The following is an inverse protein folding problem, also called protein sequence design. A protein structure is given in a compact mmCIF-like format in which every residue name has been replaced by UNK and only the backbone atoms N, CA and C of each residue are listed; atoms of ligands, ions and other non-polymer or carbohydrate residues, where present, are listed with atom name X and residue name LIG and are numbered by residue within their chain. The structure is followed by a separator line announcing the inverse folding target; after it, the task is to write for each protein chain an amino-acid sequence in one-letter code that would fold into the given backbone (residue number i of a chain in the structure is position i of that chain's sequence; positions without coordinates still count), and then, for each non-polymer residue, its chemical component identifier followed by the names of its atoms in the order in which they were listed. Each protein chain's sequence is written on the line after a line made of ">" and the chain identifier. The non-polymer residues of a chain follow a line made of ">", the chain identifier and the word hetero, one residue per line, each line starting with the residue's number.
data_IF_575980849122
#
_entry.id   IF_575980849122
#
_cell.length_a   1.000
_cell.length_b   1.000
_cell.length_c   1.000
_cell.angle_alpha   90.00
_cell.angle_beta   90.00
_cell.angle_gamma   90.00
#
_symmetry.space_group_name_H-M   'P 1'
#
loop_
_entity.id
_entity.type
_entity.pdbx_description
1 polymer ?
#
# COMPACT_ATOMS: atom_id res chain seq x y z
N UNK A 1 60.41 9.82 -24.55
CA UNK A 1 59.84 9.81 -23.71
C UNK A 1 58.49 10.26 -24.03
N UNK A 2 57.51 9.69 -24.60
CA UNK A 2 55.96 10.35 -24.87
C UNK A 2 55.36 9.84 -23.90
N UNK A 3 54.68 10.73 -22.90
CA UNK A 3 53.73 11.01 -21.79
C UNK A 3 52.15 10.60 -22.60
N UNK A 4 52.06 9.66 -22.65
CA UNK A 4 50.78 9.17 -23.39
C UNK A 4 49.54 9.65 -21.89
N UNK A 5 49.23 11.33 -21.41
CA UNK A 5 47.90 11.28 -20.62
C UNK A 5 46.57 10.52 -21.12
N UNK A 6 45.89 10.02 -20.27
CA UNK A 6 45.21 8.74 -20.23
C UNK A 6 44.37 10.01 -20.57
N UNK A 7 43.56 9.47 -21.89
CA UNK A 7 41.75 10.21 -22.19
C UNK A 7 40.78 10.23 -21.07
N UNK A 8 40.61 10.89 -20.21
CA UNK A 8 39.33 11.31 -19.24
C UNK A 8 37.93 11.06 -20.16
N UNK A 9 37.75 9.34 -20.15
CA UNK A 9 36.30 9.21 -20.51
C UNK A 9 35.43 10.21 -19.69
N UNK A 10 34.66 11.05 -19.99
CA UNK A 10 33.42 11.99 -19.34
C UNK A 10 32.61 10.70 -19.83
N UNK A 11 32.70 9.98 -18.03
CA UNK A 11 31.68 8.95 -17.49
C UNK A 11 30.12 9.59 -17.87
N UNK A 12 29.21 9.04 -18.96
CA UNK A 12 28.47 9.68 -18.69
C UNK A 12 27.72 9.63 -17.47
N UNK A 13 26.84 10.91 -17.02
CA UNK A 13 26.38 11.09 -15.96
C UNK A 13 25.16 10.08 -15.88
N UNK A 14 25.56 8.96 -15.11
CA UNK A 14 24.66 7.44 -14.64
C UNK A 14 23.44 8.29 -13.77
N UNK A 15 23.25 9.05 -13.23
CA UNK A 15 22.53 10.04 -12.15
C UNK A 15 20.77 9.49 -12.56
N UNK A 16 20.23 9.08 -12.14
CA UNK A 16 17.99 9.20 -11.71
C UNK A 16 17.99 9.94 -12.00
N UNK A 17 17.55 10.75 -13.31
CA UNK A 17 16.80 11.92 -13.84
C UNK A 17 15.45 11.93 -13.92
N UNK A 18 14.79 12.64 -13.73
CA UNK A 18 13.45 13.09 -14.08
C UNK A 18 12.76 11.95 -15.66
N UNK A 19 13.49 12.13 -16.80
CA UNK A 19 13.20 11.72 -17.73
C UNK A 19 13.35 10.55 -17.87
N UNK A 20 14.98 9.69 -17.29
CA UNK A 20 15.06 8.55 -17.27
C UNK A 20 13.63 7.84 -16.67
N UNK A 21 13.43 8.36 -15.35
CA UNK A 21 12.35 7.63 -14.64
C UNK A 21 10.78 7.60 -15.18
N UNK A 22 10.89 9.21 -16.54
CA UNK A 22 9.50 8.64 -16.96
C UNK A 22 9.94 7.58 -18.36
N UNK A 23 11.17 7.64 -19.02
CA UNK A 23 11.23 6.38 -20.11
C UNK A 23 11.14 5.13 -19.28
N UNK A 24 11.49 5.01 -18.27
CA UNK A 24 11.12 3.69 -17.24
C UNK A 24 10.35 3.53 -17.05
N UNK A 25 9.13 3.84 -16.52
CA UNK A 25 7.94 3.77 -16.38
C UNK A 25 6.72 3.31 -17.48
N UNK A 26 7.40 4.28 -19.08
CA UNK A 26 6.72 4.51 -20.08
C UNK A 26 7.17 2.82 -20.62
N UNK A 27 8.41 2.19 -20.95
CA UNK A 27 8.96 1.31 -21.49
C UNK A 27 8.40 -0.18 -20.45
N UNK A 28 8.33 0.34 -19.23
CA UNK A 28 8.81 -0.88 -18.30
C UNK A 28 7.43 -1.46 -17.86
N UNK A 29 7.38 -2.79 -17.30
CA UNK A 29 6.31 -3.21 -17.37
C UNK A 29 5.46 -3.46 -15.38
N UNK A 30 6.48 -2.60 -14.76
CA UNK A 30 6.33 -2.38 -13.38
C UNK A 30 4.86 -1.66 -13.39
N UNK A 31 4.67 -0.88 -14.08
CA UNK A 31 3.62 0.28 -13.75
C UNK A 31 2.10 -0.78 -13.83
N UNK A 32 2.23 -1.44 -15.14
CA UNK A 32 1.12 -2.80 -15.19
C UNK A 32 1.02 -3.66 -14.04
N UNK A 33 2.35 -4.06 -13.96
CA UNK A 33 2.59 -5.40 -12.53
C UNK A 33 1.78 -4.65 -11.60
N UNK A 34 1.87 -3.21 -11.07
CA UNK A 34 1.61 -2.55 -10.14
C UNK A 34 -0.24 -2.55 -10.13
N UNK A 35 -0.77 -2.10 -11.34
CA UNK A 35 -2.01 -1.62 -11.17
C UNK A 35 -2.71 -3.35 -11.08
N UNK A 36 -1.92 -3.92 -11.59
CA UNK A 36 -2.77 -5.51 -11.53
C UNK A 36 -2.43 -6.15 -10.20
N UNK A 37 -1.34 -6.17 -9.22
CA UNK A 37 -1.28 -6.03 -8.00
C UNK A 37 -2.38 -5.36 -6.69
N UNK A 38 -2.68 -4.11 -6.98
CA UNK A 38 -3.57 -3.15 -6.64
C UNK A 38 -5.36 -3.52 -6.39
N UNK A 39 -5.56 -4.05 -7.58
CA UNK A 39 -6.51 -4.53 -7.93
C UNK A 39 -6.46 -6.21 -6.98
N UNK A 40 -6.00 -6.63 -7.61
CA UNK A 40 -6.13 -8.21 -6.62
C UNK A 40 -6.24 -7.94 -5.03
N UNK A 41 -5.19 -7.07 -4.47
CA UNK A 41 -5.58 -6.72 -3.11
C UNK A 41 -6.60 -6.59 -2.72
N UNK A 42 -7.39 -5.60 -3.39
CA UNK A 42 -8.49 -5.40 -2.49
C UNK A 42 -9.49 -6.21 -3.48
N UNK A 43 -9.57 -6.84 -4.60
CA UNK A 43 -10.57 -8.20 -4.68
C UNK A 43 -10.42 -9.20 -3.43
N UNK A 44 -9.43 -9.63 -3.02
CA UNK A 44 -9.51 -10.39 -1.99
C UNK A 44 -10.15 -10.36 -1.12
N UNK A 45 -10.36 -9.22 -0.06
CA UNK A 45 -11.35 -8.77 1.01
C UNK A 45 -12.21 -8.54 0.88
N UNK A 46 -12.91 -8.47 -1.00
CA UNK A 46 -14.18 -7.81 -1.19
C UNK A 46 -14.86 -9.33 -1.79
N UNK A 47 -14.30 -10.35 -2.19
CA UNK A 47 -14.77 -11.63 -1.93
C UNK A 47 -15.06 -12.26 -0.83
N UNK A 48 -14.19 -12.09 0.55
CA UNK A 48 -14.14 -12.54 1.52
C UNK A 48 -15.68 -11.70 2.34
N UNK A 49 -15.70 -10.62 1.96
CA UNK A 49 -16.86 -9.47 2.28
C UNK A 49 -18.41 -10.25 1.75
N UNK A 50 -18.09 -10.82 0.34
CA UNK A 50 -19.23 -11.33 -0.26
C UNK A 50 -19.66 -12.57 0.27
N UNK A 51 -18.52 -13.51 0.98
CA UNK A 51 -18.69 -15.39 1.46
C UNK A 51 -19.56 -14.96 3.11
N UNK A 52 -18.75 -13.08 3.69
CA UNK A 52 -19.80 -12.96 5.06
C UNK A 52 -21.28 -12.73 5.11
N UNK A 53 -21.36 -11.83 3.56
CA UNK A 53 -22.81 -11.55 3.39
C UNK A 53 -23.33 -12.72 3.17
N UNK A 54 -23.20 -13.83 2.50
CA UNK A 54 -23.57 -14.89 1.85
C UNK A 54 -24.07 -15.77 2.37
N UNK A 55 -23.36 -16.36 4.15
CA UNK A 55 -23.90 -16.79 4.83
C UNK A 55 -24.67 -15.91 6.14
N UNK A 56 -24.31 -14.93 6.20
CA UNK A 56 -25.28 -14.00 6.76
C UNK A 56 -26.61 -14.33 5.92
N UNK A 57 -27.20 -14.50 4.89
CA UNK A 57 -28.74 -14.18 4.68
C UNK A 57 -29.02 -15.57 4.53
N UNK A 58 -28.21 -17.05 4.65
CA UNK A 58 -28.50 -18.17 4.18
C UNK A 58 -28.36 -19.00 5.26
N UNK A 59 -27.51 -19.14 6.13
CA UNK A 59 -27.52 -19.53 7.59
C UNK A 59 -27.59 -19.00 8.89
N UNK A 60 -29.30 -18.68 9.28
CA UNK A 60 -29.29 -18.30 10.27
C UNK A 60 -28.69 -18.83 11.55
N UNK A 61 -27.78 -18.38 12.79
CA UNK A 61 -27.72 -19.47 13.47
C UNK A 61 -27.87 -18.55 15.18
N UNK A 62 -28.46 -19.38 15.90
CA UNK A 62 -29.11 -18.95 16.93
C UNK A 62 -27.65 -18.39 18.11
N UNK A 63 -28.16 -17.23 19.13
CA UNK A 63 -27.11 -16.76 19.59
C UNK A 63 -26.24 -17.70 20.68
N UNK A 64 -25.21 -17.92 20.58
CA UNK A 64 -24.34 -18.51 21.67
C UNK A 64 -23.94 -17.59 23.00
N UNK A 65 -23.76 -17.85 24.05
CA UNK A 65 -23.86 -17.31 25.23
C UNK A 65 -22.64 -17.18 25.38
N UNK A 66 -22.12 -15.98 25.55
CA UNK A 66 -20.34 -15.56 26.56
C UNK A 66 -19.90 -15.06 25.10
N UNK A 67 -20.24 -15.65 23.71
CA UNK A 67 -19.24 -14.81 22.37
C UNK A 67 -19.33 -13.38 21.98
N UNK A 68 -20.28 -12.31 22.78
CA UNK A 68 -20.54 -11.19 22.62
C UNK A 68 -19.72 -10.85 23.02
N UNK A 69 -19.04 -10.64 24.61
CA UNK A 69 -17.81 -10.31 25.29
C UNK A 69 -16.77 -9.83 24.03
N UNK A 70 -16.27 -11.46 23.55
CA UNK A 70 -14.95 -11.06 22.77
C UNK A 70 -15.61 -10.40 21.46
N UNK A 71 -16.71 -10.27 20.32
CA UNK A 71 -16.88 -9.79 19.37
C UNK A 71 -17.06 -8.18 19.78
N UNK A 72 -17.78 -7.27 21.00
CA UNK A 72 -17.55 -5.92 21.74
C UNK A 72 -16.53 -5.16 21.70
N UNK A 73 -15.12 -6.35 22.35
CA UNK A 73 -14.25 -5.84 22.65
C UNK A 73 -12.88 -6.26 21.05
N UNK A 74 -13.03 -6.51 20.23
CA UNK A 74 -12.78 -6.27 19.27
C UNK A 74 -13.25 -5.78 18.33
N UNK A 75 -14.82 -5.26 18.52
CA UNK A 75 -15.30 -4.13 17.52
C UNK A 75 -14.50 -2.70 18.19
N UNK A 76 -14.64 -2.51 19.32
CA UNK A 76 -14.26 -1.83 20.23
C UNK A 76 -12.70 -0.71 19.81
N UNK A 77 -11.74 -2.23 19.66
CA UNK A 77 -10.64 -1.84 19.39
C UNK A 77 -10.30 -1.68 18.02
N UNK A 78 -10.96 -2.23 17.08
CA UNK A 78 -11.04 -2.17 15.46
C UNK A 78 -10.69 -0.77 14.83
N UNK A 79 -11.68 0.17 15.24
CA UNK A 79 -11.12 1.59 14.98
C UNK A 79 -9.87 2.09 15.06
N UNK A 80 -9.45 1.89 16.28
CA UNK A 80 -8.23 2.48 17.14
C UNK A 80 -6.69 1.88 15.83
N UNK A 81 -7.32 0.47 15.54
CA UNK A 81 -6.26 -0.18 14.70
C UNK A 81 -6.13 0.08 13.10
N UNK A 82 -7.43 0.59 12.49
CA UNK A 82 -8.03 0.96 11.37
C UNK A 82 -7.55 2.56 11.50
N UNK A 83 -7.12 3.19 12.10
CA UNK A 83 -6.40 4.66 12.31
C UNK A 83 -4.75 4.39 12.03
N UNK A 84 -4.06 3.51 13.04
CA UNK A 84 -3.21 3.42 13.31
C UNK A 84 -2.33 2.46 12.14
N UNK A 85 -2.98 2.00 11.38
CA UNK A 85 -3.09 0.99 9.92
C UNK A 85 -2.45 2.29 9.04
N UNK A 86 -3.74 3.11 8.81
CA UNK A 86 -3.18 3.96 7.81
C UNK A 86 -2.67 5.14 8.15
N UNK A 87 -2.27 5.65 9.26
CA UNK A 87 -1.40 6.76 9.62
C UNK A 87 -0.27 6.04 9.13
N UNK A 88 0.07 5.07 9.85
CA UNK A 88 1.41 3.94 9.97
C UNK A 88 1.84 3.84 8.18
N UNK A 89 0.65 3.41 8.01
CA UNK A 89 1.31 3.24 6.19
C UNK A 89 1.40 4.45 5.32
N UNK A 90 1.25 5.40 6.02
CA UNK A 90 2.07 6.82 5.30
C UNK A 90 3.30 7.06 5.61
N UNK A 91 3.61 6.47 6.63
CA UNK A 91 4.25 7.16 7.64
C UNK A 91 5.61 6.20 7.13
N UNK A 92 5.13 4.89 7.12
CA UNK A 92 6.06 3.93 6.62
C UNK A 92 6.59 4.38 4.91
N UNK A 93 5.55 4.16 4.05
CA UNK A 93 5.14 4.75 2.47
C UNK A 93 6.58 6.05 2.66
N UNK A 94 6.38 6.87 3.72
CA UNK A 94 7.08 7.85 3.27
C UNK A 94 8.74 7.91 3.39
N UNK A 95 8.72 7.44 4.14
CA UNK A 95 10.52 6.87 4.99
C UNK A 95 10.72 5.92 3.97
N UNK A 96 10.00 5.27 3.37
CA UNK A 96 10.96 4.04 2.74
C UNK A 96 11.10 5.06 0.92
N UNK A 97 10.23 5.75 0.69
CA UNK A 97 10.49 6.28 -0.46
C UNK A 97 11.68 7.65 -0.21
N UNK A 98 11.76 8.06 0.88
CA UNK A 98 12.87 8.97 1.14
C UNK A 98 14.17 8.44 0.86
N UNK A 99 13.78 7.12 1.57
CA UNK A 99 15.18 6.19 1.73
C UNK A 99 16.06 5.78 0.10
N UNK A 100 14.57 5.23 -0.25
CA UNK A 100 15.38 5.25 -1.94
C UNK A 100 15.57 6.31 -2.97
N UNK A 101 14.94 7.38 -2.73
CA UNK A 101 15.38 8.22 -3.21
C UNK A 101 17.00 9.09 -2.81
N UNK A 102 16.90 9.19 -1.71
CA UNK A 102 18.50 8.98 -0.93
C UNK A 102 19.34 8.44 -2.21
N UNK A 103 19.47 7.16 -1.69
CA UNK A 103 20.21 5.69 -2.14
C UNK A 103 20.61 6.55 -3.91
N UNK A 104 19.01 6.68 -4.91
CA UNK A 104 19.38 6.90 -5.74
C UNK A 104 20.09 8.41 -6.24
N UNK A 105 20.48 9.21 -5.51
CA UNK A 105 21.00 10.86 -5.85
C UNK A 105 22.28 9.81 -5.36
N UNK A 106 22.86 9.48 -4.02
CA UNK A 106 24.15 9.12 -3.63
C UNK A 106 25.10 8.31 -4.33
N UNK A 107 24.35 7.20 -4.91
CA UNK A 107 25.14 5.89 -5.61
C UNK A 107 24.46 6.07 -6.77
N UNK A 108 25.67 6.79 -7.75
CA UNK A 108 25.84 6.66 -9.45
C UNK A 108 25.02 5.53 -10.05
N UNK A 109 25.27 4.38 -9.05
CA UNK A 109 25.13 2.88 -9.47
C UNK A 109 23.36 2.56 -9.79
N UNK A 110 22.30 3.78 -9.05
CA UNK A 110 21.23 3.07 -8.71
C UNK A 110 20.65 3.72 -10.00
N UNK A 111 19.98 2.73 -10.88
CA UNK A 111 18.87 3.06 -11.87
C UNK A 111 17.70 3.03 -11.87
N UNK A 112 16.95 4.03 -13.12
CA UNK A 112 15.98 4.43 -12.70
C UNK A 112 14.53 3.25 -11.71
N UNK A 113 14.89 2.12 -12.85
CA UNK A 113 14.23 0.76 -12.20
C UNK A 113 14.18 0.18 -11.22
N UNK A 114 14.95 0.54 -10.20
CA UNK A 114 15.61 0.33 -9.53
C UNK A 114 15.01 1.29 -7.98
N UNK A 115 15.34 2.38 -8.34
CA UNK A 115 14.29 3.38 -7.52
C UNK A 115 12.68 3.08 -7.84
N UNK A 116 12.43 2.80 -8.91
CA UNK A 116 10.85 2.64 -9.43
C UNK A 116 10.52 1.44 -8.40
N UNK A 117 11.08 0.23 -8.35
CA UNK A 117 11.09 -0.64 -7.36
C UNK A 117 11.06 -0.66 -6.43
N UNK A 118 11.84 0.11 -5.84
CA UNK A 118 11.76 0.82 -4.02
C UNK A 118 10.00 1.63 -3.89
N UNK A 119 9.90 2.85 -5.07
CA UNK A 119 8.85 2.80 -4.73
C UNK A 119 7.41 2.09 -4.62
N UNK A 120 7.25 1.23 -5.28
CA UNK A 120 6.54 0.12 -5.84
C UNK A 120 6.49 -0.68 -5.12
N UNK A 121 7.30 -1.15 -4.17
CA UNK A 121 7.68 -1.68 -2.70
C UNK A 121 6.73 -1.15 -1.24
N UNK A 122 7.30 0.24 -1.72
CA UNK A 122 6.63 1.28 -0.44
C UNK A 122 5.10 1.47 -0.96
N UNK A 123 4.50 1.04 -1.56
CA UNK A 123 3.33 1.15 -2.51
C UNK A 123 2.56 0.24 -1.64
N UNK A 124 3.29 -1.43 -2.24
CA UNK A 124 2.69 -2.32 -1.47
C UNK A 124 2.58 -2.24 -0.09
N UNK A 125 3.82 -2.12 0.66
CA UNK A 125 3.31 -2.29 2.34
C UNK A 125 2.44 -1.58 2.40
N UNK A 126 2.34 -0.13 2.15
CA UNK A 126 1.36 0.55 2.61
C UNK A 126 -0.33 -0.34 2.31
N UNK A 127 -0.36 -0.80 1.39
CA UNK A 127 -1.39 -1.21 0.59
C UNK A 127 -2.06 -2.56 1.32
N UNK A 128 -0.84 -3.03 2.36
CA UNK A 128 -0.90 -4.76 2.85
C UNK A 128 -1.22 -4.05 4.25
N UNK A 129 -0.81 -3.02 4.69
CA UNK A 129 -1.89 -2.75 6.38
C UNK A 129 -3.11 -2.34 6.36
N UNK A 130 -3.53 -1.57 5.52
CA UNK A 130 -5.01 -0.89 4.97
C UNK A 130 -5.76 -2.36 4.66
N UNK A 131 -4.94 -3.44 3.72
CA UNK A 131 -6.25 -4.80 3.36
C UNK A 131 -6.34 -5.30 4.42
N UNK A 132 -5.04 -5.71 5.33
CA UNK A 132 -5.01 -6.22 6.46
C UNK A 132 -6.12 -6.09 7.52
N UNK A 133 -6.59 -4.50 8.04
CA UNK A 133 -7.23 -4.17 8.52
C UNK A 133 -8.88 -4.80 7.97
N UNK A 134 -8.91 -4.43 6.80
CA UNK A 134 -9.86 -4.44 6.23
C UNK A 134 -10.51 -5.82 6.10
N UNK A 135 -9.52 -7.11 6.07
CA UNK A 135 -9.89 -8.71 6.21
C UNK A 135 -10.13 -8.79 8.02
N UNK A 136 -9.26 -7.59 8.78
CA UNK A 136 -9.76 -7.84 10.25
C UNK A 136 -11.42 -7.75 10.62
N UNK A 137 -11.59 -6.59 9.65
CA UNK A 137 -13.42 -6.49 10.42
C UNK A 137 -14.25 -7.48 9.60
N UNK A 138 -13.99 -7.72 8.56
CA UNK A 138 -14.80 -8.46 8.23
C UNK A 138 -14.31 -10.34 8.78
N UNK A 139 -13.54 -10.72 9.63
CA UNK A 139 -13.10 -11.54 10.58
C UNK A 139 -14.31 -11.39 11.36
N UNK A 140 -14.31 -10.10 12.22
CA UNK A 140 -15.32 -9.70 13.14
C UNK A 140 -16.48 -9.47 12.59
N UNK A 141 -16.78 -9.36 11.32
CA UNK A 141 -18.39 -9.82 10.83
C UNK A 141 -18.70 -11.27 10.83
N UNK A 142 -17.69 -12.09 10.73
CA UNK A 142 -18.15 -13.44 10.04
C UNK A 142 -17.58 -14.31 12.06
N UNK A 143 -17.08 -13.88 12.67
CA UNK A 143 -17.58 -14.44 14.34
C UNK A 143 -18.96 -13.91 14.69
N UNK A 144 -19.09 -12.70 14.69
CA UNK A 144 -20.14 -12.57 14.92
C UNK A 144 -21.88 -13.06 14.27
N UNK A 145 -21.11 -13.45 13.13
CA UNK A 145 -22.38 -14.54 12.17
C UNK A 145 -21.97 -15.68 12.78
N UNK A 146 -21.20 -16.16 12.83
CA UNK A 146 -21.27 -17.33 13.34
C UNK A 146 -21.17 -17.97 14.86
N UNK A 147 -21.50 -16.72 15.46
CA UNK A 147 -21.84 -17.31 16.99
C UNK A 147 -23.62 -16.33 16.86
N UNK A 148 -24.07 -15.97 16.22
CA UNK A 148 -25.85 -16.25 16.11
C UNK A 148 -25.96 -14.56 16.17
N UNK A 149 -25.05 -13.75 16.88
CA UNK A 149 -25.07 -12.39 17.02
C UNK A 149 -25.32 -11.14 15.91
N UNK A 150 -24.62 -11.71 14.76
CA UNK A 150 -25.54 -10.68 13.81
C UNK A 150 -26.51 -9.85 13.11
N UNK A 151 -27.49 -11.02 13.59
CA UNK A 151 -28.84 -10.73 13.25
C UNK A 151 -29.93 -9.48 14.11
N UNK A 152 -29.18 -10.29 15.55
CA UNK A 152 -29.62 -9.57 16.34
C UNK A 152 -29.23 -7.83 17.02
N UNK A 153 -27.53 -8.09 16.58
CA UNK A 153 -27.18 -6.78 16.66
C UNK A 153 -26.54 -6.54 15.47
N UNK A 154 -26.87 -5.36 14.47
CA UNK A 154 -26.55 -5.32 12.96
C UNK A 154 -25.82 -3.80 13.44
N UNK A 155 -25.23 -3.17 14.15
CA UNK A 155 -24.02 -2.72 14.52
C UNK A 155 -22.55 -3.47 14.30
N UNK A 156 -22.17 -4.49 14.16
CA UNK A 156 -21.07 -5.18 14.13
C UNK A 156 -20.84 -5.34 12.59
N UNK A 157 -22.34 -4.94 11.72
CA UNK A 157 -22.00 -4.67 10.51
C UNK A 157 -20.68 -3.38 10.24
N UNK A 158 -20.96 -2.34 11.28
CA UNK A 158 -19.70 -1.58 11.37
C UNK A 158 -18.66 -1.75 10.76
N UNK A 159 -18.16 -2.70 11.23
CA UNK A 159 -16.85 -3.41 10.76
C UNK A 159 -16.41 -4.06 9.47
N UNK A 160 -17.56 -3.86 8.67
CA UNK A 160 -17.74 -4.07 7.54
C UNK A 160 -16.83 -2.76 6.66
N UNK A 161 -16.82 -1.59 7.29
CA UNK A 161 -17.11 -0.19 7.03
C UNK A 161 -15.61 -0.03 6.40
N UNK A 162 -14.76 -0.84 7.10
CA UNK A 162 -13.31 -0.80 6.38
C UNK A 162 -12.65 -1.49 5.37
N UNK A 163 -13.73 -2.60 4.64
CA UNK A 163 -13.83 -2.34 3.06
C UNK A 163 -14.45 -1.53 2.61
N UNK A 164 -14.69 -0.46 2.95
CA UNK A 164 -15.29 0.85 2.41
C UNK A 164 -13.92 1.48 2.16
N UNK A 165 -13.36 1.44 2.96
CA UNK A 165 -12.26 2.42 3.76
C UNK A 165 -11.10 1.47 2.33
N UNK A 166 -11.08 0.25 2.29
CA UNK A 166 -9.45 0.07 1.26
C UNK A 166 -10.21 0.41 -0.17
N UNK A 167 -11.57 0.52 -0.23
CA UNK A 167 -12.38 0.80 -1.75
C UNK A 167 -11.84 2.20 -1.93
N UNK A 168 -11.99 2.92 -1.39
CA UNK A 168 -11.60 4.71 -1.30
C UNK A 168 -10.35 4.87 -1.42
N UNK A 169 -9.42 4.18 -0.67
CA UNK A 169 -8.19 4.03 -0.65
C UNK A 169 -7.62 3.45 -1.86
N UNK A 170 -8.15 2.13 -2.28
CA UNK A 170 -7.73 1.49 -3.62
C UNK A 170 -7.64 3.08 -4.95
N UNK A 171 -8.71 3.39 -4.75
CA UNK A 171 -9.21 4.34 -6.42
C UNK A 171 -8.33 5.29 -5.99
N UNK A 172 -7.89 6.14 -4.65
CA UNK A 172 -7.33 7.20 -4.58
C UNK A 172 -5.97 7.04 -4.32
N UNK A 173 -5.21 5.94 -3.89
CA UNK A 173 -3.82 5.43 -4.40
C UNK A 173 -3.73 4.49 -5.57
N UNK A 174 -4.76 4.78 -6.59
CA UNK A 174 -4.53 3.99 -7.76
C UNK A 174 -3.33 3.96 -8.73
N UNK A 175 -2.29 3.42 -9.36
CA UNK A 175 -0.86 3.38 -9.31
C UNK A 175 -1.21 4.36 -11.02
N UNK A 176 -1.54 5.95 -11.43
CA UNK A 176 -0.81 6.07 -12.59
C UNK A 176 0.11 7.15 -13.09
N UNK A 177 0.69 6.91 -14.23
CA UNK A 177 1.30 7.30 -14.55
C UNK A 177 2.39 8.48 -14.13
N UNK A 178 1.30 9.88 -13.68
CA UNK A 178 1.23 11.09 -13.61
C UNK A 178 1.67 11.00 -12.19
N UNK A 179 0.46 10.40 -11.25
CA UNK A 179 1.11 10.21 -9.63
C UNK A 179 2.72 9.88 -9.49
N UNK A 180 2.99 8.75 -10.49
CA UNK A 180 4.19 7.82 -10.21
C UNK A 180 5.24 9.26 -10.71
N UNK A 181 5.09 9.70 -11.54
CA UNK A 181 6.02 11.05 -11.89
C UNK A 181 6.20 12.06 -10.78
N UNK A 182 4.79 12.90 -10.65
CA UNK A 182 4.70 13.03 -9.53
C UNK A 182 5.59 13.33 -7.90
N UNK A 183 5.16 11.71 -7.62
CA UNK A 183 5.81 11.33 -6.87
C UNK A 183 7.45 11.10 -6.55
N UNK A 184 8.10 10.76 -7.69
CA UNK A 184 9.47 11.07 -8.14
C UNK A 184 10.11 11.55 -8.50
N UNK A 185 9.37 13.19 -8.49
CA UNK A 185 9.80 14.22 -8.87
C UNK A 185 10.31 15.10 -7.61
N UNK A 186 9.35 14.45 -6.38
CA UNK A 186 9.18 15.18 -4.86
C UNK A 186 10.12 14.45 -4.14
N UNK A 187 10.26 13.29 -4.36
CA UNK A 187 10.90 12.52 -3.61
C UNK A 187 12.72 12.97 -4.32
N UNK A 188 13.03 12.85 -5.31
CA UNK A 188 14.58 13.02 -5.44
C UNK A 188 14.47 14.86 -5.76
N UNK A 189 13.99 15.50 -5.71
CA UNK A 189 14.15 16.98 -4.89
C UNK A 189 14.37 17.45 -3.90
N UNK A 190 13.40 16.87 -2.61
CA UNK A 190 13.85 16.58 -1.39
C UNK A 190 15.21 15.92 -1.21
N UNK A 191 15.60 14.56 -1.80
CA UNK A 191 16.79 14.06 -1.91
C UNK A 191 17.86 14.90 -1.70
N UNK A 192 18.04 15.40 -2.79
CA UNK A 192 19.03 16.26 -3.75
C UNK A 192 18.93 17.50 -2.22
N UNK A 193 17.88 18.32 -2.03
CA UNK A 193 18.34 19.30 -1.18
C UNK A 193 18.88 19.14 -0.08
N UNK A 194 18.74 17.47 0.69
CA UNK A 194 19.05 17.30 1.78
C UNK A 194 20.44 17.00 1.58
N UNK A 195 21.27 17.11 0.54
CA UNK A 195 22.50 16.98 0.20
C UNK A 195 23.47 17.93 -0.19
N UNK A 196 22.85 19.20 -0.34
CA UNK A 196 23.44 20.13 -0.41
C UNK A 196 23.81 20.97 1.34
N UNK A 197 22.49 20.75 2.49
CA UNK A 197 22.61 21.10 3.66
C UNK A 197 24.35 20.38 4.20
#
# INVERSE_FOLDING_TARGET
>A
MSSTRPKRSSSPDVGVTIERVAEAIDTGPLLRAQRIVHVALAMGPTLFGAVVVFLALTQPVPPTPGDEELVDLLSFVHPLLLVSAVLGGFVVRRLLIRNAAAKAVDLRSVTAEAFLMGMAQANLIRFSLVEGIALFGLVICLIAQTSGLLEGKPEYWANAVTLLVLHGFAVACFPTRQRWLDTAEQALAEARLRRSE
#
